data_IF_272602190624
#
_entry.id   IF_272602190624
#
_cell.length_a   1.000
_cell.length_b   1.000
_cell.length_c   1.000
_cell.angle_alpha   90.00
_cell.angle_beta   90.00
_cell.angle_gamma   90.00
#
_symmetry.space_group_name_H-M   'P 1'
#
loop_
_entity.id
_entity.type
_entity.pdbx_description
1 polymer ?
#
# COMPACT_ATOMS: atom_id res chain seq x y z
N UNK A 1 13.41 -13.50 17.30
CA UNK A 1 11.91 -14.41 16.82
C UNK A 1 11.65 -14.44 15.68
N UNK A 2 10.84 -15.79 15.35
CA UNK A 2 11.34 -16.38 13.96
C UNK A 2 10.41 -15.90 12.94
N UNK A 3 10.50 -15.00 12.10
CA UNK A 3 9.67 -14.22 11.21
C UNK A 3 8.90 -15.32 10.22
N UNK A 4 9.04 -16.60 9.98
CA UNK A 4 8.45 -17.57 8.82
C UNK A 4 8.27 -19.04 10.00
N UNK A 5 7.35 -19.09 9.23
CA UNK A 5 6.71 -20.76 9.57
C UNK A 5 7.72 -22.08 8.50
N UNK A 6 7.83 -22.89 9.49
CA UNK A 6 9.05 -24.13 9.26
C UNK A 6 8.00 -25.19 9.10
N UNK A 7 7.25 -25.10 8.45
CA UNK A 7 6.39 -26.04 7.71
C UNK A 7 6.40 -25.66 6.12
N UNK A 8 6.63 -26.43 5.01
CA UNK A 8 6.74 -26.12 3.56
C UNK A 8 5.97 -25.32 3.05
N UNK A 9 4.64 -26.11 3.19
CA UNK A 9 3.04 -25.55 2.48
C UNK A 9 2.74 -24.33 3.46
N UNK A 10 2.95 -24.09 4.99
CA UNK A 10 2.59 -22.45 4.55
C UNK A 10 3.58 -21.45 4.60
N UNK A 11 4.60 -22.17 4.25
CA UNK A 11 5.73 -21.40 3.73
C UNK A 11 6.05 -20.59 2.83
N UNK A 12 5.44 -21.39 1.80
CA UNK A 12 5.36 -20.83 -0.03
C UNK A 12 3.89 -20.53 0.16
N UNK A 13 2.84 -20.40 0.88
CA UNK A 13 1.37 -19.79 1.38
C UNK A 13 2.01 -18.44 1.14
N UNK A 14 2.97 -17.91 2.54
CA UNK A 14 3.24 -16.64 3.37
C UNK A 14 4.25 -16.01 2.28
N UNK A 15 5.13 -17.07 1.26
CA UNK A 15 5.35 -16.21 0.33
C UNK A 15 4.68 -15.64 -0.85
N UNK A 16 3.66 -16.43 -1.18
CA UNK A 16 2.93 -15.80 -2.48
C UNK A 16 2.09 -14.78 -1.90
N UNK A 17 1.45 -14.74 -0.59
CA UNK A 17 0.65 -13.68 -0.42
C UNK A 17 1.39 -12.34 -0.15
N UNK A 18 2.07 -12.65 0.43
CA UNK A 18 3.59 -11.58 0.51
C UNK A 18 4.18 -11.08 -1.24
N UNK A 19 4.12 -11.87 -2.25
CA UNK A 19 4.52 -11.71 -2.90
C UNK A 19 3.29 -10.86 -4.35
N UNK A 20 1.82 -11.31 -3.87
CA UNK A 20 0.95 -10.63 -4.38
C UNK A 20 0.40 -9.65 -3.73
N UNK A 21 0.70 -9.00 -2.36
CA UNK A 21 0.74 -8.38 -1.65
C UNK A 21 1.39 -6.83 -2.26
N UNK A 22 2.99 -7.23 -2.62
CA UNK A 22 4.07 -6.70 -3.41
C UNK A 22 3.46 -6.23 -4.70
N UNK A 23 3.21 -7.21 -5.71
CA UNK A 23 2.23 -7.14 -6.59
C UNK A 23 1.40 -6.05 -6.53
N UNK A 24 0.25 -6.19 -5.99
CA UNK A 24 -0.94 -5.17 -5.58
C UNK A 24 -0.26 -3.83 -6.05
N UNK A 25 0.67 -4.00 -4.70
CA UNK A 25 0.71 -2.48 -4.40
C UNK A 25 1.86 -1.30 -5.26
N UNK A 26 2.68 -2.45 -6.45
CA UNK A 26 3.53 -1.82 -7.39
C UNK A 26 2.48 -1.73 -8.23
N UNK A 27 1.55 -2.34 -9.02
CA UNK A 27 0.57 -2.02 -9.93
C UNK A 27 -0.52 -1.51 -9.28
N UNK A 28 -1.04 -0.83 -8.34
CA UNK A 28 -1.61 0.78 -7.85
C UNK A 28 -1.02 1.76 -8.06
N UNK A 29 0.40 1.67 -7.96
CA UNK A 29 1.60 3.11 -7.61
C UNK A 29 1.52 3.06 -9.27
N UNK A 30 2.17 2.17 -9.95
CA UNK A 30 1.98 2.11 -11.63
C UNK A 30 1.05 3.05 -12.10
N UNK A 31 -0.33 2.59 -11.15
CA UNK A 31 -1.76 3.66 -12.24
C UNK A 31 -1.86 4.54 -11.58
N UNK A 32 -1.89 4.90 -10.68
CA UNK A 32 -1.82 5.92 -10.04
C UNK A 32 -0.52 7.15 -10.18
N UNK A 33 0.17 6.48 -11.08
CA UNK A 33 1.93 7.66 -11.74
C UNK A 33 1.04 7.75 -13.53
N UNK A 34 0.39 6.75 -13.72
CA UNK A 34 -0.23 6.65 -14.72
C UNK A 34 -1.54 7.75 -15.04
N UNK A 35 -1.90 7.62 -13.98
CA UNK A 35 -3.33 8.61 -14.06
C UNK A 35 -2.90 9.73 -13.82
N UNK A 36 -1.89 10.35 -12.88
CA UNK A 36 -1.33 11.66 -12.78
C UNK A 36 -0.79 12.09 -14.27
N UNK A 37 0.09 11.60 -14.52
CA UNK A 37 0.72 11.90 -15.66
C UNK A 37 -0.46 12.44 -16.92
N UNK A 38 -1.38 11.42 -17.07
CA UNK A 38 -2.49 12.11 -18.31
C UNK A 38 -3.60 13.05 -17.61
N UNK A 39 -3.66 13.06 -15.93
CA UNK A 39 -3.78 14.55 -15.66
C UNK A 39 -3.36 15.73 -15.70
N UNK A 40 -1.83 15.64 -15.82
CA UNK A 40 -0.82 16.81 -16.28
C UNK A 40 -0.81 17.14 -17.73
N UNK A 41 -1.09 16.36 -18.12
CA UNK A 41 -1.54 16.69 -19.81
C UNK A 41 -2.63 17.92 -19.56
N UNK A 42 -3.52 17.89 -19.30
CA UNK A 42 -4.24 19.42 -18.80
C UNK A 42 -4.14 20.48 -18.80
N UNK A 43 -2.53 20.69 -18.11
CA UNK A 43 -2.19 21.76 -18.09
C UNK A 43 -1.10 22.50 -19.40
N UNK A 44 -0.89 21.35 -20.47
CA UNK A 44 -0.77 21.86 -21.55
C UNK A 44 -1.56 23.48 -21.95
N UNK A 45 -2.88 22.72 -22.57
CA UNK A 45 -3.45 24.35 -22.83
C UNK A 45 -3.54 25.37 -21.60
N UNK A 46 -3.18 25.65 -20.26
CA UNK A 46 -2.97 26.67 -19.89
C UNK A 46 -1.63 27.07 -19.87
N UNK A 47 -0.18 26.27 -20.31
CA UNK A 47 0.87 26.93 -20.47
C UNK A 47 0.72 27.63 -21.97
N UNK A 48 -0.15 27.30 -22.61
CA UNK A 48 -0.04 27.83 -24.02
C UNK A 48 -1.01 29.15 -23.71
N UNK A 49 -2.02 29.12 -22.95
CA UNK A 49 -2.56 30.69 -22.61
C UNK A 49 -1.51 31.35 -21.60
N UNK A 50 -0.89 31.08 -21.01
CA UNK A 50 0.29 31.91 -19.76
C UNK A 50 1.11 32.47 -20.92
N UNK A 51 1.62 31.58 -22.05
CA UNK A 51 2.72 31.91 -22.62
C UNK A 51 2.43 33.30 -23.99
N UNK A 52 1.16 33.18 -24.32
CA UNK A 52 0.49 33.89 -25.21
C UNK A 52 -0.05 35.07 -24.72
N UNK A 53 -0.63 35.13 -23.35
CA UNK A 53 -1.00 36.05 -22.62
C UNK A 53 -0.26 37.39 -22.42
N UNK A 54 1.31 36.11 -21.89
CA UNK A 54 2.36 37.28 -21.57
C UNK A 54 2.91 37.96 -22.66
N UNK A 55 2.94 37.10 -23.87
CA UNK A 55 3.38 37.84 -25.10
C UNK A 55 2.58 38.47 -25.64
N UNK A 56 1.40 38.62 -25.55
CA UNK A 56 0.34 39.62 -25.90
C UNK A 56 0.59 40.89 -25.29
N UNK A 57 0.29 40.82 -23.88
CA UNK A 57 0.65 41.83 -22.85
C UNK A 57 1.58 42.77 -22.73
N UNK A 58 2.73 41.96 -23.25
CA UNK A 58 4.18 42.82 -23.64
C UNK A 58 4.30 43.16 -25.05
N UNK A 59 3.45 43.22 -25.54
CA UNK A 59 3.79 43.66 -26.98
C UNK A 59 2.71 44.80 -26.92
N UNK A 60 1.58 44.82 -26.24
CA UNK A 60 0.72 46.10 -26.03
C UNK A 60 1.46 46.99 -25.13
N UNK A 61 1.70 46.54 -24.46
CA UNK A 61 2.44 47.21 -23.37
C UNK A 61 3.72 48.51 -23.72
N UNK A 62 4.26 47.17 -24.55
CA UNK A 62 5.28 48.44 -25.95
C UNK A 62 5.03 49.15 -26.46
N UNK A 63 4.09 49.08 -27.51
CA UNK A 63 3.00 49.53 -28.58
C UNK A 63 2.37 50.77 -27.41
N UNK A 64 1.84 50.70 -26.16
CA UNK A 64 1.26 51.67 -25.63
C UNK A 64 2.55 52.91 -24.80
N UNK A 65 3.32 52.09 -24.81
CA UNK A 65 4.96 52.97 -24.07
C UNK A 65 5.31 53.43 -25.61
N UNK A 66 5.31 53.39 -26.51
CA UNK A 66 5.49 53.91 -27.69
C UNK A 66 4.58 55.20 -28.29
N UNK A 67 3.43 54.65 -28.03
CA UNK A 67 2.19 55.66 -28.67
C UNK A 67 2.27 56.82 -27.69
N UNK A 68 2.55 56.74 -26.14
CA UNK A 68 2.67 57.52 -25.25
C UNK A 68 3.77 58.97 -25.69
N UNK A 69 4.61 58.55 -26.76
CA UNK A 69 5.26 59.61 -27.25
C UNK A 69 5.13 60.34 -28.61
N UNK A 70 3.65 59.93 -28.90
CA UNK A 70 3.04 60.89 -29.69
C UNK A 70 2.22 62.17 -29.90
N UNK A 71 3.00 63.37 -29.57
CA UNK A 71 2.27 64.58 -29.71
C UNK A 71 0.87 64.62 -30.02
N UNK A 72 -0.06 65.82 -29.23
CA UNK A 72 -1.63 65.76 -29.04
C UNK A 72 -2.15 64.87 -28.78
N UNK A 73 -1.78 63.47 -29.05
CA UNK A 73 -2.60 62.51 -29.08
C UNK A 73 -2.25 61.29 -28.32
N UNK A 74 -1.09 61.20 -27.89
CA UNK A 74 -0.23 59.88 -27.43
C UNK A 74 -1.38 58.97 -26.21
N UNK A 75 -1.95 60.51 -25.09
CA UNK A 75 -2.76 59.94 -24.03
C UNK A 75 -3.62 59.55 -24.20
N UNK A 76 -4.30 59.17 -25.50
CA UNK A 76 -5.72 58.94 -26.30
C UNK A 76 -5.26 57.78 -26.36
N UNK A 77 -4.18 57.47 -26.94
CA UNK A 77 -3.59 55.79 -27.74
C UNK A 77 -3.00 54.89 -26.68
N UNK A 78 -2.52 55.44 -25.79
CA UNK A 78 -1.45 54.84 -24.92
C UNK A 78 -2.82 54.22 -23.76
N UNK A 79 -4.28 54.49 -23.55
CA UNK A 79 -4.81 53.91 -22.48
C UNK A 79 -5.44 52.78 -22.88
N UNK A 80 -5.62 52.95 -24.26
CA UNK A 80 -6.41 51.50 -24.75
C UNK A 80 -5.60 50.46 -24.90
N UNK A 81 -4.05 50.67 -25.23
CA UNK A 81 -3.34 49.48 -25.27
C UNK A 81 -3.24 49.33 -23.97
N UNK A 82 -2.33 49.93 -23.38
CA UNK A 82 -2.43 49.29 -22.04
C UNK A 82 -3.62 48.84 -21.14
N UNK A 83 -4.96 49.14 -21.50
CA UNK A 83 -5.65 48.35 -21.28
C UNK A 83 -5.95 46.88 -21.94
N UNK A 84 -5.67 46.68 -22.98
CA UNK A 84 -5.34 45.42 -23.40
C UNK A 84 -4.31 44.62 -23.09
N UNK A 85 -2.68 45.42 -22.55
CA UNK A 85 -2.00 44.51 -22.09
C UNK A 85 -2.41 43.66 -20.73
N UNK A 86 -3.06 44.85 -19.72
CA UNK A 86 -3.68 44.34 -18.42
C UNK A 86 -4.53 43.27 -18.69
N UNK A 87 -5.40 43.43 -20.00
CA UNK A 87 -6.29 41.94 -20.01
C UNK A 87 -5.34 41.02 -20.48
N UNK A 88 -4.25 40.74 -21.40
CA UNK A 88 -3.40 40.24 -21.82
C UNK A 88 -2.74 39.19 -20.35
N UNK A 89 -2.22 40.45 -19.47
CA UNK A 89 -1.83 39.58 -18.42
C UNK A 89 -2.75 38.89 -17.40
N UNK A 90 -3.79 39.28 -17.45
CA UNK A 90 -5.21 38.68 -16.52
C UNK A 90 -5.25 37.20 -17.37
N UNK A 91 -5.17 36.57 -18.96
CA UNK A 91 -5.39 35.58 -19.53
C UNK A 91 -3.90 34.78 -19.06
N UNK A 92 -2.68 35.60 -18.83
CA UNK A 92 -1.45 34.71 -18.53
C UNK A 92 -1.78 34.20 -16.77
N UNK A 93 -2.13 35.08 -15.56
CA UNK A 93 -2.61 35.03 -14.40
C UNK A 93 -3.53 33.50 -15.13
N UNK A 94 -4.66 33.36 -15.25
CA UNK A 94 -5.81 32.63 -15.48
C UNK A 94 -4.95 31.07 -16.07
N UNK A 95 -3.99 31.13 -16.96
CA UNK A 95 -3.49 29.85 -17.37
C UNK A 95 -2.20 29.52 -16.48
N UNK A 96 -1.81 30.26 -15.80
CA UNK A 96 -1.26 29.93 -14.51
C UNK A 96 -2.05 29.37 -13.52
N UNK A 97 -2.79 30.17 -12.93
CA UNK A 97 -3.91 29.70 -11.89
C UNK A 97 -4.71 28.24 -12.38
N UNK A 98 -4.81 27.82 -13.77
CA UNK A 98 -5.42 26.77 -14.02
C UNK A 98 -4.41 25.46 -13.94
N UNK A 99 -3.05 25.40 -14.09
CA UNK A 99 -1.91 24.64 -14.29
C UNK A 99 -1.72 24.64 -12.86
N UNK A 100 -1.86 25.02 -11.71
CA UNK A 100 -1.49 24.74 -10.34
C UNK A 100 -2.86 23.85 -9.99
N UNK A 101 -3.82 24.65 -10.64
CA UNK A 101 -5.19 23.54 -10.08
C UNK A 101 -5.17 22.19 -10.98
N UNK A 102 -4.53 21.83 -11.83
CA UNK A 102 -4.86 20.60 -12.57
C UNK A 102 -3.65 19.67 -11.78
N UNK A 103 -1.90 20.59 -11.21
CA UNK A 103 -1.23 20.16 -10.92
C UNK A 103 -1.26 19.44 -9.39
N UNK A 104 -2.63 20.51 -8.80
CA UNK A 104 -2.92 20.01 -7.55
C UNK A 104 -4.09 18.70 -7.46
N UNK A 105 -5.03 18.81 -8.47
CA UNK A 105 -5.85 17.72 -8.30
C UNK A 105 -4.95 16.10 -8.84
N UNK A 106 -4.04 16.58 -9.84
CA UNK A 106 -2.78 15.62 -10.25
C UNK A 106 -2.58 14.51 -9.17
N UNK A 107 -1.73 15.64 -7.37
CA UNK A 107 -0.96 14.96 -6.85
C UNK A 107 -2.10 14.62 -6.04
N UNK A 108 -3.13 14.81 -5.67
CA UNK A 108 -4.21 14.70 -4.42
C UNK A 108 -4.80 12.95 -5.42
N UNK A 109 -4.99 12.84 -6.66
CA UNK A 109 -5.65 12.33 -6.65
C UNK A 109 -5.41 11.03 -6.64
N UNK A 110 -3.43 10.97 -7.19
CA UNK A 110 -2.46 10.07 -7.24
C UNK A 110 -2.33 9.79 -6.10
N UNK A 111 -2.11 10.34 -4.78
CA UNK A 111 -2.14 10.18 -3.37
C UNK A 111 -2.89 9.58 -2.82
N UNK A 112 -4.14 9.50 -3.15
CA UNK A 112 -5.80 8.52 -3.26
C UNK A 112 -5.66 7.49 -3.77
N UNK A 113 -5.01 7.20 -5.01
CA UNK A 113 -4.73 6.14 -5.37
C UNK A 113 -3.98 5.24 -5.39
N UNK A 114 -2.97 6.15 -4.34
CA UNK A 114 -1.38 4.98 -3.81
C UNK A 114 -2.29 4.41 -2.84
N UNK A 115 -2.47 5.58 -1.71
CA UNK A 115 -3.02 5.28 0.12
C UNK A 115 -3.96 4.24 -0.12
N UNK A 116 -4.91 4.54 -0.44
CA UNK A 116 -5.92 3.71 -0.10
C UNK A 116 -5.89 2.62 -0.77
N UNK A 117 -5.46 2.04 -1.84
CA UNK A 117 -4.77 0.36 -2.03
C UNK A 117 -3.96 -0.36 -1.26
N UNK A 118 -2.84 0.78 -0.76
CA UNK A 118 -1.95 0.34 -0.03
C UNK A 118 -2.35 -0.22 1.56
N UNK A 119 -3.41 0.53 2.11
CA UNK A 119 -3.90 0.63 3.01
C UNK A 119 -5.55 -0.54 3.24
N UNK A 120 -5.25 -0.87 2.40
CA UNK A 120 -6.68 -1.68 2.16
C UNK A 120 -6.02 -3.14 2.30
N UNK A 121 -4.99 -3.41 1.38
CA UNK A 121 -3.39 -4.06 1.37
C UNK A 121 -3.20 -4.33 2.99
N UNK A 122 -2.55 -3.31 3.62
CA UNK A 122 -2.28 -3.36 5.25
C UNK A 122 -2.58 -4.34 5.96
N UNK A 123 -4.16 -3.39 5.64
CA UNK A 123 -5.17 -3.93 6.88
C UNK A 123 -6.39 -5.08 6.47
N UNK A 124 -5.64 -6.31 5.17
CA UNK A 124 -5.94 -7.17 4.99
C UNK A 124 -4.71 -8.28 5.32
N UNK A 125 -3.61 -8.04 5.20
CA UNK A 125 -2.25 -8.66 5.15
C UNK A 125 -1.86 -8.87 6.82
N UNK A 126 -2.17 -8.11 7.29
CA UNK A 126 -1.46 -7.17 9.01
C UNK A 126 -1.94 -7.89 10.21
N UNK A 127 -3.47 -8.29 10.36
CA UNK A 127 -4.05 -8.95 11.11
C UNK A 127 -3.87 -10.33 11.14
N UNK A 128 -3.89 -11.05 10.43
CA UNK A 128 -3.68 -12.64 10.19
C UNK A 128 -2.16 -12.76 10.41
N UNK A 129 -1.23 -12.01 9.87
CA UNK A 129 -0.12 -12.65 10.31
C UNK A 129 0.57 -11.94 11.82
N UNK A 130 0.20 -10.95 12.21
CA UNK A 130 0.21 -10.99 13.59
C UNK A 130 -0.85 -11.68 14.46
N UNK A 131 -1.30 -12.08 13.88
CA UNK A 131 -2.25 -13.37 15.07
C UNK A 131 -1.86 -14.78 14.71
N UNK A 132 -0.95 -15.26 14.12
CA UNK A 132 0.00 -16.39 13.72
C UNK A 132 0.97 -15.92 14.68
N UNK A 133 1.70 -15.01 14.39
CA UNK A 133 2.93 -14.63 15.57
C UNK A 133 2.74 -14.77 16.74
N UNK A 134 1.68 -13.92 17.03
CA UNK A 134 1.26 -14.24 18.82
C UNK A 134 0.96 -15.45 19.33
N UNK A 135 0.26 -16.36 17.96
CA UNK A 135 -0.49 -17.94 18.14
C UNK A 135 1.11 -18.99 18.59
N UNK A 136 1.95 -18.66 17.38
CA UNK A 136 3.52 -19.21 17.23
C UNK A 136 4.53 -18.75 18.82
N UNK A 137 4.01 -17.91 19.05
CA UNK A 137 4.74 -17.74 20.16
C UNK A 137 4.15 -17.85 21.53
N UNK A 138 2.70 -18.50 21.63
CA UNK A 138 1.86 -18.87 22.97
C UNK A 138 2.53 -20.07 23.20
N UNK A 139 2.48 -21.19 21.57
CA UNK A 139 2.63 -22.63 21.35
C UNK A 139 3.92 -22.75 21.69
N UNK A 140 5.11 -21.77 21.42
CA UNK A 140 6.55 -22.44 21.75
C UNK A 140 6.59 -22.12 23.08
N UNK A 141 6.21 -21.00 23.96
CA UNK A 141 6.29 -20.96 24.83
C UNK A 141 6.04 -21.99 26.14
N UNK A 142 4.25 -22.76 25.42
CA UNK A 142 3.99 -23.62 26.41
C UNK A 142 5.01 -25.48 26.15
N UNK A 143 5.71 -25.32 24.65
CA UNK A 143 6.42 -26.42 24.54
C UNK A 143 7.42 -26.66 25.47
N UNK A 144 8.21 -25.15 25.54
CA UNK A 144 9.29 -25.05 26.41
C UNK A 144 9.17 -25.03 27.71
N UNK A 145 8.20 -24.89 28.25
CA UNK A 145 7.46 -25.06 29.87
C UNK A 145 7.79 -26.38 30.38
N UNK A 146 8.46 -26.74 32.04
CA UNK A 146 8.61 -28.00 32.20
C UNK A 146 7.02 -28.76 32.09
N UNK A 147 6.89 -30.20 31.38
CA UNK A 147 5.54 -30.48 31.06
C UNK A 147 4.58 -30.31 30.24
N UNK A 148 5.76 -29.30 29.15
CA UNK A 148 5.29 -28.60 28.07
C UNK A 148 4.67 -29.66 27.12
N UNK A 149 5.57 -31.23 26.43
CA UNK A 149 5.55 -31.93 25.92
C UNK A 149 3.71 -32.52 26.03
N UNK A 150 4.13 -32.90 27.11
CA UNK A 150 2.57 -33.53 27.84
C UNK A 150 1.49 -32.46 27.40
N UNK A 151 1.39 -31.49 27.98
CA UNK A 151 0.16 -30.26 27.52
C UNK A 151 0.08 -30.74 26.25
N UNK A 152 0.97 -30.26 25.12
CA UNK A 152 0.60 -30.32 23.55
C UNK A 152 0.43 -31.65 23.39
N UNK A 153 0.69 -32.79 24.02
CA UNK A 153 0.07 -34.13 23.68
C UNK A 153 -1.81 -34.28 24.50
N UNK A 154 -1.78 -33.54 24.84
CA UNK A 154 -2.86 -33.35 25.58
C UNK A 154 -4.16 -32.70 24.54
N UNK A 155 -3.35 -31.42 23.80
CA UNK A 155 -4.25 -30.51 23.56
C UNK A 155 -3.97 -31.31 21.80
N UNK A 156 -3.41 -32.60 21.23
CA UNK A 156 -3.61 -33.49 20.08
C UNK A 156 -4.92 -33.55 20.51
N UNK A 157 -4.70 -34.89 21.59
CA UNK A 157 -6.01 -35.62 22.06
C UNK A 157 -7.50 -35.08 22.10
N UNK A 158 -7.30 -33.74 22.52
CA UNK A 158 -9.00 -33.09 22.58
C UNK A 158 -9.00 -32.16 20.86
N UNK A 159 -7.92 -31.87 20.21
CA UNK A 159 -8.02 -31.48 19.06
C UNK A 159 -8.97 -32.10 18.12
N UNK A 160 -8.73 -31.86 16.60
CA UNK A 160 -9.32 -32.16 15.96
C UNK A 160 -8.82 -33.89 15.35
N UNK A 161 -9.75 -34.40 14.55
CA UNK A 161 -9.66 -36.01 14.83
C UNK A 161 -8.39 -36.00 13.64
N UNK A 162 -8.38 -35.11 12.75
CA UNK A 162 -7.62 -35.35 11.16
C UNK A 162 -5.92 -35.41 12.02
N UNK A 163 -5.68 -35.29 13.28
CA UNK A 163 -4.20 -35.47 13.87
C UNK A 163 -4.24 -36.50 14.27
N UNK A 164 -4.96 -37.48 14.62
CA UNK A 164 -4.77 -38.59 15.21
C UNK A 164 -4.85 -39.38 14.19
N UNK A 165 -5.76 -39.43 12.93
CA UNK A 165 -5.36 -40.22 12.10
C UNK A 165 -4.01 -40.46 10.97
N UNK A 166 -3.20 -39.26 11.38
CA UNK A 166 -2.26 -39.45 10.55
C UNK A 166 -0.69 -40.28 11.67
N UNK A 167 -1.43 -40.06 12.83
CA UNK A 167 -0.03 -41.02 13.46
C UNK A 167 -0.52 -42.93 13.74
N UNK A 168 0.07 -44.06 14.09
CA UNK A 168 0.22 -45.17 14.04
C UNK A 168 -0.62 -45.04 14.89
N UNK A 169 -1.87 -46.62 15.25
CA UNK A 169 -2.56 -46.27 16.25
C UNK A 169 -1.71 -47.03 17.31
N UNK A 170 -1.77 -46.76 18.17
CA UNK A 170 -0.75 -47.74 19.19
C UNK A 170 -2.06 -48.59 19.78
N UNK A 171 -1.07 -50.12 20.80
CA UNK A 171 -2.03 -51.00 21.21
C UNK A 171 -2.56 -50.47 22.17
N UNK A 172 -4.02 -50.94 22.19
CA UNK A 172 -4.83 -50.11 23.59
C UNK A 172 -5.79 -48.83 22.95
N UNK A 173 -4.96 -47.99 21.96
CA UNK A 173 -5.66 -46.63 21.43
C UNK A 173 -4.90 -45.44 22.65
N UNK A 174 -4.57 -44.40 21.68
CA UNK A 174 -4.10 -43.19 21.81
C UNK A 174 -4.23 -42.69 23.45
N UNK A 175 -6.12 -42.83 23.73
CA UNK A 175 -6.12 -42.32 24.91
C UNK A 175 -5.50 -43.61 26.18
N UNK A 176 -5.11 -44.63 26.20
CA UNK A 176 -4.77 -45.63 27.37
C UNK A 176 -3.15 -45.35 27.29
N UNK A 177 -2.54 -45.13 25.86
CA UNK A 177 -1.11 -45.00 26.44
C UNK A 177 -0.61 -44.08 26.45
N UNK A 178 -1.42 -42.76 27.04
CA UNK A 178 -1.14 -41.48 26.79
C UNK A 178 -1.19 -41.32 28.60
N UNK A 179 -2.65 -42.69 29.04
CA UNK A 179 -2.47 -42.59 30.60
C UNK A 179 -1.26 -43.43 31.28
N UNK A 180 -1.03 -44.57 30.28
CA UNK A 180 0.53 -44.95 30.56
C UNK A 180 1.46 -44.34 30.72
N UNK A 181 1.44 -42.65 30.24
CA UNK A 181 3.09 -42.42 30.24
C UNK A 181 3.71 -42.60 29.18
N UNK A 182 3.33 -43.27 28.12
CA UNK A 182 4.18 -43.92 27.05
C UNK A 182 5.20 -42.92 26.75
N UNK A 183 6.59 -42.42 26.63
CA UNK A 183 7.35 -41.22 25.74
C UNK A 183 7.16 -41.41 25.13
N UNK A 184 6.99 -42.42 24.19
CA UNK A 184 6.81 -42.58 22.59
C UNK A 184 5.86 -41.75 21.95
N UNK A 185 4.62 -42.17 22.58
CA UNK A 185 2.96 -41.47 22.00
C UNK A 185 2.81 -40.38 22.96
N UNK A 186 3.49 -39.99 23.57
CA UNK A 186 3.39 -38.54 24.26
C UNK A 186 4.09 -37.81 23.48
N UNK A 187 5.51 -38.15 23.27
CA UNK A 187 6.76 -37.42 22.26
C UNK A 187 6.27 -37.25 20.59
N UNK A 188 5.33 -38.01 20.20
CA UNK A 188 4.78 -38.09 18.66
C UNK A 188 3.08 -37.60 18.82
N UNK A 189 2.50 -37.28 19.87
CA UNK A 189 1.30 -36.45 19.71
C UNK A 189 1.96 -35.13 20.00
N UNK A 190 2.97 -34.90 20.85
CA UNK A 190 3.58 -33.37 20.82
C UNK A 190 3.60 -32.61 19.76
N UNK A 191 4.82 -33.46 19.01
CA UNK A 191 5.24 -33.04 18.12
C UNK A 191 3.95 -33.17 16.66
N UNK A 192 3.34 -33.89 16.89
CA UNK A 192 1.97 -33.71 15.81
C UNK A 192 0.95 -32.35 16.10
N UNK A 193 1.00 -31.91 17.57
CA UNK A 193 0.40 -30.80 17.81
C UNK A 193 1.18 -29.37 17.41
N UNK A 194 2.27 -29.78 17.85
CA UNK A 194 3.61 -28.62 16.90
C UNK A 194 3.53 -28.17 15.33
N UNK A 195 3.54 -29.80 14.63
CA UNK A 195 3.18 -29.24 13.18
C UNK A 195 2.49 -28.35 12.68
N UNK A 196 0.86 -28.78 13.28
CA UNK A 196 -0.17 -28.05 12.87
C UNK A 196 -0.16 -26.66 13.72
N UNK A 197 0.98 -26.05 13.95
CA UNK A 197 0.80 -24.70 14.49
C UNK A 197 1.66 -24.23 13.58
N UNK A 198 2.43 -24.91 12.70
CA UNK A 198 4.03 -24.70 12.04
C UNK A 198 4.88 -24.65 12.23
N UNK A 199 5.26 -25.20 13.52
CA UNK A 199 6.42 -25.75 14.47
C UNK A 199 6.97 -27.11 14.16
N UNK A 200 8.46 -26.90 14.00
CA UNK A 200 8.77 -28.27 14.21
C UNK A 200 9.35 -28.63 15.40
N UNK A 201 8.90 -29.68 16.41
CA UNK A 201 9.72 -30.31 17.52
C UNK A 201 11.56 -29.96 17.52
#
# INVERSE_FOLDING_TARGET
MRLYAQTPARRTVQVLVDLVALTLIAVAVWAAFAVRDTILLLAEPGRRIESSGDGLAEELGNAGDAASDVPFVGGVLEKPLRSAADAGAGFADAGASFQETVTQVADVTCAALVVVPVLLVLVLWIPPRLLWIRRSAIVRRLADAPGGTDLLALRALTGPPSVLTRLPTPPGGFADAWRRGDPQVVADLGAAALARTGLRP
#
